data_IF_813916817960
#
_entry.id   IF_813916817960
#
_cell.length_a   1.000
_cell.length_b   1.000
_cell.length_c   1.000
_cell.angle_alpha   90.00
_cell.angle_beta   90.00
_cell.angle_gamma   90.00
#
_symmetry.space_group_name_H-M   'P 1'
#
loop_
_entity.id
_entity.type
_entity.pdbx_description
1 polymer ?
#
# COMPACT_ATOMS: atom_id res chain seq x y z
N UNK A 1 -12.91 -3.97 -21.64
CA UNK A 1 -12.38 -4.61 -21.16
C UNK A 1 -11.18 -4.46 -21.27
N UNK A 2 -9.84 -4.38 -20.14
CA UNK A 2 -8.64 -4.78 -20.66
C UNK A 2 -7.96 -6.24 -19.78
N UNK A 3 -7.76 -6.95 -20.58
CA UNK A 3 -7.66 -8.30 -19.97
C UNK A 3 -6.41 -8.11 -19.46
N UNK A 4 -6.53 -8.70 -17.74
CA UNK A 4 -5.29 -9.05 -17.31
C UNK A 4 -3.95 -10.13 -18.02
N UNK A 5 -3.18 -9.37 -18.04
CA UNK A 5 -1.88 -9.99 -18.11
C UNK A 5 -1.21 -10.03 -17.13
N UNK A 6 -1.20 -12.27 -16.50
CA UNK A 6 -1.02 -12.60 -15.51
C UNK A 6 0.48 -13.09 -15.58
N UNK A 7 1.14 -13.10 -16.73
CA UNK A 7 2.75 -13.13 -17.08
C UNK A 7 3.62 -11.42 -16.55
N UNK A 8 3.28 -10.46 -16.63
CA UNK A 8 3.59 -9.86 -16.19
C UNK A 8 3.32 -9.46 -14.33
N UNK A 9 1.99 -9.58 -14.21
CA UNK A 9 1.28 -9.44 -12.75
C UNK A 9 2.24 -10.38 -11.88
N UNK A 10 3.05 -11.38 -12.54
CA UNK A 10 3.73 -12.25 -11.67
C UNK A 10 5.11 -11.96 -11.71
N UNK A 11 5.85 -10.59 -12.56
CA UNK A 11 7.33 -10.37 -12.49
C UNK A 11 7.17 -9.26 -11.00
N UNK A 12 6.23 -8.75 -10.08
CA UNK A 12 6.01 -8.08 -9.43
C UNK A 12 6.52 -8.98 -8.06
N UNK A 13 6.67 -10.31 -8.09
CA UNK A 13 6.39 -11.02 -7.01
C UNK A 13 7.26 -12.21 -7.11
N UNK A 14 8.81 -11.49 -6.25
CA UNK A 14 10.05 -12.44 -6.48
C UNK A 14 9.94 -13.69 -6.08
N UNK A 15 9.66 -13.73 -4.86
CA UNK A 15 8.98 -15.15 -4.06
C UNK A 15 8.68 -16.67 -5.42
N UNK A 16 8.19 -15.74 -6.47
CA UNK A 16 7.59 -17.27 -7.34
C UNK A 16 8.46 -17.45 -8.15
N UNK A 17 9.84 -16.27 -8.56
CA UNK A 17 10.91 -17.21 -9.07
C UNK A 17 11.92 -18.04 -8.42
N UNK A 18 11.81 -17.67 -7.20
CA UNK A 18 11.88 -18.99 -5.96
C UNK A 18 11.83 -20.50 -6.29
N UNK A 19 10.47 -20.48 -6.75
CA UNK A 19 9.83 -21.78 -7.16
C UNK A 19 8.67 -22.06 -5.75
N UNK A 20 8.72 -20.78 -4.52
CA UNK A 20 7.60 -21.05 -3.68
C UNK A 20 6.37 -21.10 -4.13
N UNK A 21 5.76 -22.00 -3.63
CA UNK A 21 3.96 -21.93 -3.75
C UNK A 21 3.44 -21.31 -2.74
N UNK A 22 2.71 -20.57 -2.99
CA UNK A 22 1.52 -19.70 -1.90
C UNK A 22 0.39 -19.73 -2.12
N UNK A 23 -0.09 -20.41 -0.96
CA UNK A 23 -1.67 -20.26 -1.40
C UNK A 23 -2.53 -19.51 -0.03
N UNK A 24 -1.73 -18.67 0.58
CA UNK A 24 -2.17 -17.82 1.56
C UNK A 24 -2.88 -16.62 1.41
N UNK A 25 -3.26 -16.27 0.41
CA UNK A 25 -3.28 -14.81 0.03
C UNK A 25 -4.75 -13.74 1.24
N UNK A 26 -5.60 -15.02 1.55
CA UNK A 26 -6.49 -14.31 2.45
C UNK A 26 -6.57 -13.89 3.50
N UNK A 27 -4.72 -14.69 4.58
CA UNK A 27 -4.31 -14.29 5.57
C UNK A 27 -3.75 -12.70 5.29
N UNK A 28 -2.44 -13.46 4.57
CA UNK A 28 -1.65 -11.68 4.47
C UNK A 28 -0.59 -12.00 2.75
N UNK A 29 -1.65 -10.86 1.76
CA UNK A 29 -0.73 -10.85 0.66
C UNK A 29 0.83 -10.78 0.56
N UNK A 30 1.48 -11.45 -0.49
CA UNK A 30 2.77 -10.78 -0.61
C UNK A 30 2.77 -9.24 -0.92
N UNK A 31 4.03 -8.77 -0.23
CA UNK A 31 4.00 -7.25 -0.78
C UNK A 31 4.97 -7.34 -2.06
N UNK A 32 4.01 -6.79 -3.32
CA UNK A 32 4.87 -6.64 -4.71
C UNK A 32 6.37 -5.50 -4.59
N UNK A 33 6.88 -5.79 -5.79
CA UNK A 33 8.30 -4.80 -5.99
C UNK A 33 8.01 -3.60 -5.82
N UNK A 34 6.83 -2.69 -6.05
CA UNK A 34 6.46 -1.16 -6.46
C UNK A 34 6.44 -0.80 -4.74
N UNK A 35 5.74 -1.57 -4.35
CA UNK A 35 5.02 -1.32 -2.80
C UNK A 35 6.77 -1.49 -2.08
N UNK A 36 7.75 -2.30 -1.91
CA UNK A 36 8.40 -2.64 -1.35
C UNK A 36 9.83 -1.39 -1.99
N UNK A 37 9.50 -0.87 -3.04
CA UNK A 37 11.01 0.16 -3.34
C UNK A 37 10.38 1.09 -2.83
N UNK A 38 8.99 1.86 -2.87
CA UNK A 38 8.51 2.53 -2.19
C UNK A 38 9.10 2.86 -0.74
N UNK A 39 8.33 1.90 0.00
CA UNK A 39 8.61 1.85 1.50
C UNK A 39 10.62 1.93 1.69
N UNK A 40 11.16 1.24 0.67
CA UNK A 40 12.51 1.53 0.81
C UNK A 40 13.08 3.01 0.99
N UNK A 41 12.29 3.56 -0.18
CA UNK A 41 12.31 5.09 0.07
C UNK A 41 12.13 6.09 0.67
N UNK A 42 11.34 6.26 1.17
CA UNK A 42 10.27 6.15 2.52
C UNK A 42 11.29 6.41 3.56
N UNK A 43 11.62 5.17 3.97
CA UNK A 43 12.28 5.04 5.18
C UNK A 43 14.19 5.55 5.00
N UNK A 44 14.60 5.29 4.15
CA UNK A 44 15.71 6.50 3.29
C UNK A 44 15.55 7.99 3.59
N UNK A 45 14.56 8.70 2.81
CA UNK A 45 14.20 9.99 3.33
C UNK A 45 14.02 10.17 4.06
N UNK A 46 13.12 8.84 5.33
CA UNK A 46 13.36 9.85 6.88
C UNK A 46 14.44 9.79 7.64
N UNK A 47 15.81 8.74 7.18
CA UNK A 47 17.03 8.18 8.29
C UNK A 47 17.69 9.53 7.51
N UNK A 48 17.64 9.92 6.28
CA UNK A 48 18.93 10.39 5.77
C UNK A 48 18.53 11.71 5.19
N UNK A 49 17.20 12.05 5.25
CA UNK A 49 16.49 13.61 4.31
C UNK A 49 16.24 14.87 5.23
N UNK A 50 15.52 15.07 4.86
CA UNK A 50 14.92 16.60 5.98
C UNK A 50 14.45 16.50 6.42
N UNK A 51 14.36 16.49 8.16
CA UNK A 51 13.67 16.55 9.38
C UNK A 51 12.54 16.98 9.19
N UNK A 52 11.99 18.38 8.23
CA UNK A 52 10.85 18.54 8.08
C UNK A 52 9.98 18.60 6.58
N UNK A 53 9.73 17.24 5.93
CA UNK A 53 9.19 16.84 5.14
C UNK A 53 7.58 17.16 4.92
N UNK A 54 7.06 17.97 5.65
CA UNK A 54 5.97 17.83 6.10
C UNK A 54 4.96 18.25 4.69
N UNK A 55 5.34 19.08 4.13
CA UNK A 55 4.63 19.46 2.97
C UNK A 55 4.88 17.80 1.77
N UNK A 56 5.96 17.51 1.39
CA UNK A 56 6.01 16.24 0.46
C UNK A 56 5.19 15.32 1.20
N UNK A 57 5.08 14.84 2.59
CA UNK A 57 4.25 14.18 3.60
C UNK A 57 2.49 14.40 3.11
N UNK A 58 2.27 15.55 3.09
CA UNK A 58 0.55 16.28 2.87
C UNK A 58 0.50 15.76 1.68
N UNK A 59 1.12 15.84 0.41
CA UNK A 59 0.81 15.69 -0.89
C UNK A 59 0.72 14.59 -1.04
N UNK A 60 1.62 13.69 -0.44
CA UNK A 60 1.30 11.86 -0.60
C UNK A 60 0.12 11.40 0.09
N UNK A 61 -0.46 11.59 1.09
CA UNK A 61 -1.41 12.00 1.56
C UNK A 61 -2.68 12.25 1.10
N UNK A 62 -2.59 13.38 0.40
CA UNK A 62 -3.82 13.82 -0.21
C UNK A 62 -3.96 13.44 -1.76
N UNK A 63 -3.01 12.69 -2.21
CA UNK A 63 -2.72 12.15 -3.58
C UNK A 63 -3.37 10.46 -3.42
N UNK A 64 -2.83 9.91 -2.31
CA UNK A 64 -3.79 8.46 -1.60
C UNK A 64 -4.73 8.58 -1.54
N UNK A 65 -5.50 9.39 -1.10
CA UNK A 65 -7.04 9.62 -0.61
C UNK A 65 -7.21 9.54 -1.50
N UNK A 66 -7.33 10.56 -2.60
CA UNK A 66 -7.77 10.53 -4.37
C UNK A 66 -7.50 9.19 -4.91
N UNK A 67 -6.80 8.53 -4.96
CA UNK A 67 -6.70 7.56 -5.94
C UNK A 67 -7.44 6.02 -4.66
N UNK A 68 -7.87 6.53 -3.43
CA UNK A 68 -8.51 4.99 -3.01
C UNK A 68 -10.00 5.45 -3.33
N UNK A 69 -10.20 7.07 -3.37
CA UNK A 69 -11.69 7.39 -3.74
C UNK A 69 -12.00 7.04 -4.96
N UNK A 70 -11.51 7.20 -5.89
CA UNK A 70 -11.49 6.67 -7.32
C UNK A 70 -11.37 4.95 -7.70
N UNK A 71 -10.92 3.97 -6.35
CA UNK A 71 -10.95 2.69 -6.00
C UNK A 71 -11.80 2.53 -5.78
N UNK A 72 -12.54 3.48 -4.85
CA UNK A 72 -13.85 2.62 -3.82
C UNK A 72 -15.03 3.80 -4.56
N UNK A 73 -14.99 4.38 -5.67
CA UNK A 73 -15.70 5.12 -5.77
C UNK A 73 -16.69 6.10 -4.92
N UNK A 74 -15.95 6.63 -4.24
CA UNK A 74 -16.50 7.79 -3.23
C UNK A 74 -15.48 9.22 -3.49
N UNK A 75 -15.77 9.94 -2.78
CA UNK A 75 -14.92 11.39 -2.81
C UNK A 75 -13.38 10.84 -1.48
N UNK A 76 -12.61 11.68 -1.41
CA UNK A 76 -11.32 11.76 -0.85
C UNK A 76 -11.38 12.11 0.81
N UNK A 77 -12.38 13.02 0.60
CA UNK A 77 -12.68 13.93 1.89
C UNK A 77 -13.56 12.26 3.22
N UNK A 78 -14.21 11.80 2.37
CA UNK A 78 -14.59 10.36 2.93
C UNK A 78 -13.74 9.27 3.81
N UNK A 79 -12.85 9.19 3.68
CA UNK A 79 -11.27 8.35 3.74
C UNK A 79 -10.71 9.04 4.77
N UNK A 80 -10.31 8.25 5.48
CA UNK A 80 -9.17 8.62 7.23
C UNK A 80 -8.78 7.03 6.83
N UNK A 81 -7.57 7.14 6.99
CA UNK A 81 -6.48 5.78 7.44
C UNK A 81 -6.56 5.69 9.12
N UNK A 82 -6.83 3.80 8.73
CA UNK A 82 -6.77 3.46 10.47
C UNK A 82 -5.35 2.61 10.34
N UNK A 83 -5.02 2.12 11.39
CA UNK A 83 -3.75 1.03 11.46
C UNK A 83 -4.21 -0.16 11.05
N UNK A 84 -5.03 -0.40 10.89
CA UNK A 84 -5.56 -2.04 10.52
C UNK A 84 -7.37 -1.81 10.39
N UNK A 85 -7.96 -2.96 9.95
CA UNK A 85 -9.98 -3.38 9.44
C UNK A 85 -9.76 -3.43 11.24
N UNK A 86 -9.09 -3.70 11.79
CA UNK A 86 -10.07 -3.73 13.36
C UNK A 86 -10.39 -2.52 14.21
N UNK A 87 -10.61 -2.02 13.79
CA UNK A 87 -10.97 -0.61 14.72
C UNK A 87 -11.28 -0.99 16.35
N UNK A 88 -10.13 -0.42 16.72
CA UNK A 88 -10.15 -0.65 18.15
C UNK A 88 -10.58 0.13 19.15
N UNK A 89 -12.08 0.80 18.71
CA UNK A 89 -12.98 1.27 18.82
C UNK A 89 -14.49 0.36 20.15
N UNK A 90 -14.04 -0.92 19.55
CA UNK A 90 -15.41 -1.89 19.52
C UNK A 90 -14.97 -2.75 21.03
N UNK A 91 -14.43 -2.40 21.41
CA UNK A 91 -13.79 -3.60 23.12
C UNK A 91 -13.45 -2.56 24.31
N UNK A 92 -14.09 -1.82 24.52
CA UNK A 92 -14.17 -1.44 25.78
C UNK A 92 -14.38 -2.06 27.05
N UNK A 93 -13.70 -2.93 27.67
CA UNK A 93 -14.04 -3.69 28.83
C UNK A 93 -12.61 -3.43 29.47
#
# INVERSE_FOLDING_TARGET
MIEPDLSIAREYFPHLKKGIIYFNHAASGPVNTNLRDEINSLLKESSEGSIDDYSSFKEKVDNSKNLLGEMLNCSADRIAFTDNSLCSGAFGF
#
